data_IF_324258445253
#
_entry.id   IF_324258445253
#
_cell.length_a   1.000
_cell.length_b   1.000
_cell.length_c   1.000
_cell.angle_alpha   90.00
_cell.angle_beta   90.00
_cell.angle_gamma   90.00
#
_symmetry.space_group_name_H-M   'P 1'
#
loop_
_entity.id
_entity.type
_entity.pdbx_description
1 polymer ?
#
# COMPACT_ATOMS: atom_id res chain seq x y z
N UNK A 1 4.55 -23.62 19.41
CA UNK A 1 3.91 -24.73 17.82
C UNK A 1 2.47 -24.36 17.46
N UNK A 2 1.91 -23.76 17.79
CA UNK A 2 0.48 -23.06 17.36
C UNK A 2 0.50 -22.44 15.68
N UNK A 3 1.37 -21.48 15.66
CA UNK A 3 1.80 -20.71 14.32
C UNK A 3 3.07 -20.49 14.00
N UNK A 4 3.03 -20.86 12.75
CA UNK A 4 4.37 -20.68 12.14
C UNK A 4 4.29 -19.19 11.37
N UNK A 5 5.93 -18.62 10.81
CA UNK A 5 5.92 -17.70 10.33
C UNK A 5 4.17 -17.24 9.55
N UNK A 6 3.74 -17.56 9.07
CA UNK A 6 2.64 -17.50 8.00
C UNK A 6 1.44 -16.73 9.19
N UNK A 7 1.33 -17.68 10.11
CA UNK A 7 0.63 -17.28 11.32
C UNK A 7 0.43 -16.04 11.91
N UNK A 8 1.93 -16.11 12.50
CA UNK A 8 2.40 -14.81 13.03
C UNK A 8 1.62 -13.45 12.24
N UNK A 9 1.83 -13.72 10.70
CA UNK A 9 2.10 -12.40 10.24
C UNK A 9 0.36 -11.99 9.64
N UNK A 10 -0.41 -12.97 9.51
CA UNK A 10 -2.17 -13.40 9.72
C UNK A 10 -2.52 -12.52 10.81
N UNK A 11 -1.74 -12.87 12.01
CA UNK A 11 -2.48 -12.46 13.63
C UNK A 11 -1.97 -10.96 13.87
N UNK A 12 -0.76 -10.63 13.34
CA UNK A 12 -0.58 -9.02 12.86
C UNK A 12 -1.79 -8.41 12.10
N UNK A 13 -1.91 -8.90 11.25
CA UNK A 13 -3.14 -8.11 10.46
C UNK A 13 -4.55 -7.73 11.04
N UNK A 14 -5.09 -8.64 11.41
CA UNK A 14 -6.40 -9.22 12.31
C UNK A 14 -5.86 -8.23 13.34
N UNK A 15 -4.65 -8.01 14.32
CA UNK A 15 -4.72 -6.70 15.05
C UNK A 15 -4.69 -5.69 14.84
N UNK A 16 -4.35 -5.67 13.32
CA UNK A 16 -3.70 -4.11 13.28
C UNK A 16 -5.48 -3.58 12.97
N UNK A 17 -6.57 -4.53 12.13
CA UNK A 17 -7.99 -3.98 11.75
C UNK A 17 -8.70 -3.92 13.03
N UNK A 18 -8.38 -4.82 13.79
CA UNK A 18 -9.09 -4.79 15.28
C UNK A 18 -9.09 -3.24 15.58
N UNK A 19 -7.87 -2.67 15.56
CA UNK A 19 -7.44 -1.49 16.77
C UNK A 19 -8.14 -0.62 15.56
N UNK A 20 -7.85 -0.26 14.42
CA UNK A 20 -8.42 0.30 13.31
C UNK A 20 -10.23 0.56 13.27
N UNK A 21 -10.65 -0.16 13.95
CA UNK A 21 -12.06 -0.22 13.59
C UNK A 21 -12.61 1.08 14.87
N UNK A 22 -12.16 0.99 16.08
CA UNK A 22 -12.56 1.37 17.02
C UNK A 22 -12.00 2.82 17.04
N UNK A 23 -11.43 3.16 16.46
CA UNK A 23 -10.77 4.70 16.37
C UNK A 23 -11.22 5.08 15.14
N UNK A 24 -12.32 4.19 14.29
CA UNK A 24 -13.13 5.13 13.36
C UNK A 24 -14.57 4.88 14.03
N UNK A 25 -14.56 3.79 14.75
CA UNK A 25 -16.19 3.87 15.56
C UNK A 25 -16.57 4.99 16.49
N UNK A 26 -15.60 5.16 17.50
CA UNK A 26 -15.82 5.73 19.34
C UNK A 26 -16.25 7.03 18.36
N UNK A 27 -15.32 7.93 17.58
CA UNK A 27 -15.80 9.30 17.23
C UNK A 27 -17.05 9.38 16.86
N UNK A 28 -17.07 8.96 15.79
CA UNK A 28 -18.47 8.39 14.42
C UNK A 28 -19.77 8.53 15.64
N UNK A 29 -19.83 7.75 16.91
CA UNK A 29 -20.72 7.47 18.10
C UNK A 29 -20.65 8.69 18.73
N UNK A 30 -19.64 9.38 19.31
CA UNK A 30 -19.34 10.06 20.20
C UNK A 30 -19.26 11.80 20.42
N UNK A 31 -19.43 12.21 18.51
CA UNK A 31 -18.58 13.29 18.21
C UNK A 31 -19.80 14.13 17.96
N UNK A 32 -20.27 15.54 18.44
CA UNK A 32 -21.33 15.95 18.10
C UNK A 32 -21.28 16.59 16.71
N UNK A 33 -22.66 16.33 16.82
CA UNK A 33 -22.93 16.11 15.14
C UNK A 33 -23.90 17.43 14.64
N UNK A 34 -22.88 18.34 13.70
CA UNK A 34 -23.27 19.63 13.66
C UNK A 34 -22.46 20.03 12.37
N UNK A 35 -24.11 19.64 11.51
CA UNK A 35 -23.11 19.70 9.90
C UNK A 35 -23.42 21.22 9.63
N UNK A 36 -22.93 21.84 8.68
CA UNK A 36 -23.24 23.31 7.98
C UNK A 36 -22.77 23.27 6.80
N UNK A 37 -22.82 23.95 6.02
CA UNK A 37 -22.71 24.08 4.27
C UNK A 37 -21.08 24.19 4.15
N UNK A 38 -19.97 25.26 4.92
CA UNK A 38 -18.97 25.77 5.28
C UNK A 38 -17.87 24.41 5.89
N UNK A 39 -18.14 23.56 6.57
CA UNK A 39 -17.39 22.72 6.97
C UNK A 39 -17.41 21.61 5.93
N UNK A 40 -18.30 21.57 4.95
CA UNK A 40 -18.75 20.35 3.92
C UNK A 40 -18.34 20.90 2.64
N UNK A 41 -17.65 21.96 2.98
CA UNK A 41 -17.11 22.76 1.50
C UNK A 41 -15.58 21.78 1.43
N UNK A 42 -15.27 21.51 0.35
CA UNK A 42 -13.93 21.68 -0.29
C UNK A 42 -13.11 22.70 0.39
N UNK A 43 -11.71 22.70 1.43
CA UNK A 43 -10.83 23.63 1.70
C UNK A 43 -10.25 24.12 0.87
N UNK A 44 -10.11 25.50 0.01
CA UNK A 44 -9.63 26.20 -1.00
C UNK A 44 -9.22 27.54 0.09
N UNK A 45 -8.44 27.55 0.68
CA UNK A 45 -7.98 29.11 2.00
C UNK A 45 -8.97 29.67 1.59
N UNK A 46 -10.28 29.53 1.82
CA UNK A 46 -11.41 30.71 1.87
C UNK A 46 -12.03 31.16 0.53
N UNK A 47 -11.46 30.35 -0.44
CA UNK A 47 -11.87 30.54 -1.65
C UNK A 47 -13.08 29.67 -2.28
N UNK A 48 -14.08 29.92 -2.94
CA UNK A 48 -14.84 29.04 -3.28
C UNK A 48 -14.04 28.42 -4.33
N UNK A 49 -14.45 27.11 -4.24
CA UNK A 49 -13.73 26.30 -5.56
C UNK A 49 -14.14 26.32 -6.34
N UNK A 50 -13.53 26.08 -7.78
CA UNK A 50 -14.00 26.65 -8.95
C UNK A 50 -12.99 25.86 -9.75
N UNK A 51 -13.82 25.15 -10.85
CA UNK A 51 -13.39 24.24 -11.69
C UNK A 51 -12.91 22.87 -10.95
N UNK A 52 -12.25 21.96 -11.94
CA UNK A 52 -11.61 20.12 -11.58
C UNK A 52 -10.40 20.29 -11.68
N UNK A 53 -10.07 19.79 -10.45
CA UNK A 53 -8.61 19.06 -10.33
C UNK A 53 -8.45 18.53 -11.08
N UNK A 54 -6.83 18.97 -11.85
CA UNK A 54 -5.89 18.38 -13.75
C UNK A 54 -5.44 17.28 -12.83
N UNK A 55 -5.98 15.83 -13.55
CA UNK A 55 -5.40 14.56 -13.48
C UNK A 55 -3.73 14.41 -13.92
N UNK A 56 -2.60 14.86 -13.06
CA UNK A 56 -1.23 15.15 -13.77
C UNK A 56 -0.25 13.73 -13.40
N UNK A 57 -1.05 13.02 -12.69
CA UNK A 57 0.02 11.86 -11.90
C UNK A 57 -0.29 10.14 -12.57
N UNK A 58 -1.24 10.20 -13.99
CA UNK A 58 -1.15 9.07 -14.83
C UNK A 58 -0.18 8.63 -15.49
N UNK A 59 0.93 9.68 -15.64
CA UNK A 59 2.22 9.40 -16.33
C UNK A 59 3.10 8.56 -15.42
N UNK A 60 3.19 9.19 -14.02
CA UNK A 60 3.90 8.32 -12.75
C UNK A 60 3.15 6.93 -12.70
N UNK A 61 1.97 6.75 -13.19
CA UNK A 61 1.51 5.56 -12.69
C UNK A 61 1.84 4.79 -13.84
N UNK A 62 2.05 4.75 -15.42
CA UNK A 62 2.56 4.02 -15.81
C UNK A 62 3.62 3.71 -15.82
N UNK A 63 4.81 4.55 -15.60
CA UNK A 63 6.14 4.46 -15.74
C UNK A 63 6.44 3.53 -14.37
N UNK A 64 5.89 3.69 -13.40
CA UNK A 64 5.52 2.70 -12.10
C UNK A 64 5.20 1.07 -12.48
N UNK A 65 4.27 0.61 -12.97
CA UNK A 65 3.80 -0.43 -13.87
C UNK A 65 4.95 -0.75 -14.44
N UNK A 66 5.22 -0.45 -15.20
CA UNK A 66 6.25 -1.38 -16.19
C UNK A 66 7.77 -1.25 -15.33
N UNK A 67 8.50 -0.39 -14.48
CA UNK A 67 8.94 -0.48 -13.77
C UNK A 67 9.04 -1.97 -12.91
N UNK A 68 7.87 -1.83 -12.22
CA UNK A 68 7.58 -2.85 -11.17
C UNK A 68 7.56 -4.17 -12.05
N UNK A 69 7.14 -4.11 -12.84
CA UNK A 69 7.08 -5.46 -13.59
C UNK A 69 8.30 -6.09 -14.13
N UNK A 70 9.35 -4.94 -14.61
CA UNK A 70 10.82 -5.13 -15.06
C UNK A 70 11.41 -5.62 -13.82
N UNK A 71 11.37 -5.15 -12.73
CA UNK A 71 11.79 -5.44 -11.56
C UNK A 71 11.88 -6.95 -10.97
N UNK A 72 10.75 -7.47 -11.06
CA UNK A 72 10.11 -8.34 -10.69
C UNK A 72 11.00 -9.97 -11.59
N UNK A 73 10.76 -9.38 -12.91
CA UNK A 73 11.45 -9.81 -14.22
C UNK A 73 12.79 -10.16 -13.64
N UNK A 74 13.96 -9.06 -13.39
CA UNK A 74 15.18 -8.73 -13.11
C UNK A 74 15.32 -9.62 -12.32
N UNK A 75 14.68 -9.82 -10.89
CA UNK A 75 14.96 -10.54 -9.64
C UNK A 75 14.97 -11.69 -9.91
N UNK A 76 14.04 -12.43 -10.99
CA UNK A 76 13.47 -13.68 -11.03
C UNK A 76 14.77 -14.32 -12.04
N UNK A 77 15.26 -13.42 -13.01
CA UNK A 77 16.58 -14.05 -13.69
C UNK A 77 17.52 -13.94 -12.78
N UNK A 78 18.17 -13.16 -11.84
CA UNK A 78 18.95 -13.15 -10.98
C UNK A 78 18.89 -14.55 -10.16
N UNK A 79 17.84 -14.68 -9.91
CA UNK A 79 17.61 -16.25 -9.07
C UNK A 79 18.37 -17.28 -9.83
N UNK A 80 17.73 -17.55 -10.82
CA UNK A 80 18.18 -18.45 -11.44
C UNK A 80 19.42 -18.53 -12.37
N UNK A 81 19.93 -17.26 -12.65
CA UNK A 81 21.64 -17.53 -12.65
C UNK A 81 22.05 -17.76 -11.31
N UNK A 82 21.95 -17.29 -10.13
CA UNK A 82 22.96 -17.48 -9.09
C UNK A 82 22.86 -18.99 -9.26
N UNK A 83 21.36 -20.18 -8.91
CA UNK A 83 21.23 -21.55 -8.91
C UNK A 83 22.52 -21.92 -9.63
N UNK A 84 22.77 -21.44 -11.45
CA UNK A 84 23.52 -22.01 -12.21
C UNK A 84 24.91 -21.98 -12.08
N UNK A 85 25.05 -20.57 -11.26
CA UNK A 85 26.57 -20.74 -10.20
C UNK A 85 26.60 -21.50 -9.90
N UNK A 86 25.67 -22.02 -8.57
CA UNK A 86 26.28 -22.62 -7.38
C UNK A 86 26.27 -24.17 -8.19
N UNK A 87 25.53 -24.32 -9.01
CA UNK A 87 25.37 -26.11 -9.75
C UNK A 87 26.73 -26.25 -10.84
N UNK A 88 27.42 -25.29 -11.14
CA UNK A 88 28.57 -25.30 -12.37
C UNK A 88 29.73 -24.95 -11.30
N UNK A 89 30.05 -24.70 -10.08
CA UNK A 89 30.59 -25.00 -8.82
C UNK A 89 30.45 -26.24 -8.19
N UNK A 90 29.52 -26.92 -8.05
CA UNK A 90 29.18 -28.12 -7.34
C UNK A 90 29.92 -29.15 -8.32
N UNK A 91 29.88 -29.31 -9.62
CA UNK A 91 30.36 -29.97 -10.51
C UNK A 91 32.23 -29.60 -10.72
N UNK A 92 32.59 -28.72 -10.91
CA UNK A 92 33.94 -28.20 -10.89
C UNK A 92 34.92 -28.43 -9.27
N UNK A 93 34.20 -28.95 -8.14
CA UNK A 93 34.95 -29.29 -7.04
C UNK A 93 34.49 -30.93 -6.64
#
# INVERSE_FOLDING_TARGET
>A
MLFGGIGVVFMMGVVGVVFTIPVVLIPKLLAPKKPNPIKNAPFECGQVPVGAAKMQYYAYLLIFIVFAAMARLLKGFGWTMERIVKELGAVVN
#
